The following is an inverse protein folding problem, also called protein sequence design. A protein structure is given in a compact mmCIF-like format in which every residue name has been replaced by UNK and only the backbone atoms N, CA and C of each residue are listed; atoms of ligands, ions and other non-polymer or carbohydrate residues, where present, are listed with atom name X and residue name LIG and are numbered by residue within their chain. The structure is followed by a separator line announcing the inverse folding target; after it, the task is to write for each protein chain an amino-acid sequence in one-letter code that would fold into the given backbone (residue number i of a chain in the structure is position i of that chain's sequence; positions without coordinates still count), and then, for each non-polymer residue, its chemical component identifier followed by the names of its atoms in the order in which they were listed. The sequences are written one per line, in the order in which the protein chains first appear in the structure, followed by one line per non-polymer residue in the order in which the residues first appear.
data_IF_853006387129
#
_entry.id   IF_853006387129
#
_cell.length_a   1.000
_cell.length_b   1.000
_cell.length_c   1.000
_cell.angle_alpha   90.00
_cell.angle_beta   90.00
_cell.angle_gamma   90.00
#
_symmetry.space_group_name_H-M   'P 1'
#
loop_
_entity.id
_entity.type
_entity.pdbx_description
1 polymer ?
#
# COMPACT_ATOMS: atom_id res chain seq x y z
N UNK A 1 16.43 -4.04 -17.36
CA UNK A 1 15.86 -2.93 -17.51
C UNK A 1 14.83 -2.42 -16.26
N UNK A 2 15.31 -1.28 -15.81
CA UNK A 2 13.99 -0.21 -15.11
C UNK A 2 12.66 -0.11 -15.08
N UNK A 3 12.01 -0.68 -14.22
CA UNK A 3 10.59 -0.13 -14.44
C UNK A 3 10.05 1.07 -13.22
N UNK A 4 10.17 2.11 -13.98
CA UNK A 4 9.16 3.04 -12.84
C UNK A 4 8.12 3.02 -12.85
N UNK A 5 7.45 2.84 -11.42
CA UNK A 5 5.76 3.07 -10.76
C UNK A 5 5.57 4.50 -11.75
N UNK A 6 4.04 4.44 -12.32
CA UNK A 6 3.45 5.58 -12.49
C UNK A 6 3.34 6.91 -11.86
N UNK A 7 3.69 6.89 -10.47
CA UNK A 7 3.58 8.27 -10.00
C UNK A 7 5.30 8.67 -10.24
N UNK A 8 6.01 7.61 -10.42
CA UNK A 8 7.78 8.14 -10.55
C UNK A 8 7.50 8.89 -12.04
N UNK A 9 6.64 8.55 -13.43
CA UNK A 9 6.44 8.47 -14.25
C UNK A 9 5.76 10.00 -14.24
N UNK A 10 4.33 10.24 -13.83
CA UNK A 10 3.76 11.29 -13.91
C UNK A 10 5.00 12.62 -13.01
N UNK A 11 5.49 12.30 -12.09
CA UNK A 11 6.30 13.63 -11.49
C UNK A 11 7.68 13.77 -12.13
N UNK A 12 7.69 15.05 -12.83
CA UNK A 12 8.71 15.07 -13.70
C UNK A 12 10.11 15.92 -12.83
N UNK A 13 9.76 15.98 -11.36
CA UNK A 13 10.61 16.71 -10.97
C UNK A 13 11.62 15.66 -9.86
N UNK A 14 11.23 14.33 -9.64
CA UNK A 14 11.78 13.64 -8.85
C UNK A 14 12.37 12.30 -9.73
N UNK A 15 13.98 12.62 -10.10
CA UNK A 15 14.68 11.23 -10.50
C UNK A 15 14.54 10.06 -9.15
N UNK A 16 13.55 8.62 -9.42
CA UNK A 16 13.24 7.70 -8.45
C UNK A 16 14.48 6.66 -8.89
N UNK A 17 15.55 6.48 -8.09
CA UNK A 17 16.70 5.31 -8.53
C UNK A 17 16.03 3.83 -8.56
N UNK A 18 15.18 3.86 -8.03
CA UNK A 18 14.54 2.82 -7.25
C UNK A 18 13.46 1.83 -8.72
N UNK A 19 13.28 0.52 -8.79
CA UNK A 19 12.57 0.03 -9.48
C UNK A 19 11.47 -0.27 -8.71
N UNK A 20 10.50 -0.79 -9.74
CA UNK A 20 8.44 -1.46 -8.62
C UNK A 20 9.11 -2.72 -7.90
N UNK A 21 9.03 -2.05 -6.87
CA UNK A 21 9.01 -3.48 -5.86
C UNK A 21 8.00 -3.61 -4.65
N UNK A 22 6.96 -2.86 -4.66
CA UNK A 22 6.12 -3.16 -3.95
C UNK A 22 4.46 -3.47 -4.92
N UNK A 23 3.82 -3.87 -4.50
CA UNK A 23 2.65 -4.20 -5.33
C UNK A 23 1.06 -3.58 -3.97
N UNK A 24 0.50 -3.02 -4.88
CA UNK A 24 -0.98 -2.74 -3.93
C UNK A 24 -2.15 -3.98 -4.37
N UNK A 25 -2.35 -4.27 -2.89
CA UNK A 25 -3.04 -5.26 -3.31
C UNK A 25 -4.42 -5.24 -3.29
N UNK A 26 -5.59 -3.85 -3.10
CA UNK A 26 -6.85 -3.55 -3.00
C UNK A 26 -6.94 -2.95 -4.67
N UNK A 27 -5.57 -2.40 -5.56
CA UNK A 27 -5.72 -1.97 -6.42
C UNK A 27 -4.97 -3.31 -7.80
N UNK A 28 -4.38 -3.37 -7.12
CA UNK A 28 -3.25 -4.16 -7.74
C UNK A 28 -1.85 -3.72 -8.73
N UNK A 29 -2.07 -2.41 -8.49
CA UNK A 29 -1.08 -1.21 -8.60
C UNK A 29 0.54 -1.65 -8.65
N UNK A 30 1.04 -1.53 -9.34
CA UNK A 30 2.79 -1.50 -8.68
C UNK A 30 3.48 -0.36 -8.55
N UNK A 31 4.39 -0.43 -7.38
CA UNK A 31 4.91 1.12 -6.67
C UNK A 31 5.78 0.96 -6.14
N UNK A 32 7.38 1.59 -6.65
CA UNK A 32 8.25 1.97 -5.34
C UNK A 32 8.02 1.61 -4.29
N UNK A 33 8.73 1.51 -3.72
CA UNK A 33 8.88 1.63 -1.71
C UNK A 33 8.48 3.20 -1.72
N UNK A 34 8.79 4.09 -2.46
CA UNK A 34 8.75 5.71 -2.01
C UNK A 34 6.98 6.34 -2.25
N UNK A 35 7.18 5.90 -3.41
CA UNK A 35 5.45 6.63 -4.27
C UNK A 35 4.10 5.33 -3.73
N UNK A 36 5.01 4.09 -3.27
CA UNK A 36 3.69 3.22 -2.39
C UNK A 36 2.76 4.10 -1.12
N UNK A 37 3.24 4.60 -0.56
CA UNK A 37 2.65 5.50 1.02
C UNK A 37 1.93 6.55 0.58
N UNK A 38 2.21 7.11 -0.83
CA UNK A 38 1.37 8.11 -0.63
C UNK A 38 -0.12 7.55 -1.81
N UNK A 39 0.13 6.42 -2.50
CA UNK A 39 -0.78 5.81 -2.53
C UNK A 39 -1.53 4.92 -1.63
N UNK A 40 -1.10 4.60 -0.90
CA UNK A 40 -1.96 3.57 0.47
C UNK A 40 -2.43 4.95 1.26
N UNK A 41 -2.29 6.35 1.12
CA UNK A 41 -3.43 7.22 2.05
C UNK A 41 -4.37 7.27 0.89
N UNK A 42 -4.55 6.65 -0.46
CA UNK A 42 -5.67 7.05 -0.87
C UNK A 42 -6.77 6.11 -0.72
N UNK A 43 -6.00 4.83 0.05
CA UNK A 43 -6.90 3.94 0.45
C UNK A 43 -7.20 3.65 1.46
N UNK A 44 -7.23 4.49 2.47
CA UNK A 44 -7.28 4.54 3.86
C UNK A 44 -6.98 3.34 4.33
N UNK A 45 -5.69 2.87 4.23
CA UNK A 45 -5.09 1.95 4.36
C UNK A 45 -4.48 2.07 5.69
N UNK A 46 -4.70 1.99 7.00
CA UNK A 46 -3.98 2.60 8.38
C UNK A 46 -2.68 2.12 8.31
N UNK A 47 -1.49 2.94 8.23
CA UNK A 47 -0.50 2.21 8.54
C UNK A 47 -0.32 1.80 10.04
N UNK A 48 -1.01 1.89 10.66
CA UNK A 48 -1.00 1.19 12.20
C UNK A 48 -1.36 -0.02 12.53
N UNK A 49 -1.34 -1.01 13.07
CA UNK A 49 -2.26 -2.30 12.99
C UNK A 49 -3.45 -2.40 14.18
N UNK A 50 -3.97 -0.64 14.06
CA UNK A 50 -5.17 -0.94 14.91
C UNK A 50 -6.89 -1.67 14.45
N UNK A 51 -6.79 -1.56 13.03
CA UNK A 51 -7.89 -2.35 12.25
C UNK A 51 -7.37 -3.63 12.33
N UNK A 52 -5.97 -4.22 12.39
CA UNK A 52 -5.85 -5.66 12.91
C UNK A 52 -5.91 -6.47 13.72
N UNK A 53 -5.83 -5.55 15.02
CA UNK A 53 -6.16 -5.80 16.07
C UNK A 53 -7.09 -6.59 16.21
N UNK A 54 -7.59 -7.71 15.63
CA UNK A 54 -9.18 -8.51 16.04
C UNK A 54 -9.82 -8.10 17.06
N UNK A 55 -11.17 -7.51 16.46
CA UNK A 55 -12.37 -7.70 17.26
C UNK A 55 -12.08 -9.34 18.32
N UNK A 56 -12.17 -9.52 18.90
CA UNK A 56 -12.05 -10.73 20.19
C UNK A 56 -13.65 -10.58 20.88
N UNK A 57 -14.48 -10.56 20.02
CA UNK A 57 -15.60 -10.41 20.09
C UNK A 57 -17.30 -11.61 19.73
N UNK A 58 -16.57 -12.44 20.20
CA UNK A 58 -18.01 -13.63 20.71
C UNK A 58 -18.20 -14.23 19.51
N UNK A 59 -17.81 -15.26 19.01
CA UNK A 59 -18.42 -16.57 18.68
C UNK A 59 -18.28 -17.84 19.78
N UNK A 60 -19.16 -18.15 20.29
CA UNK A 60 -19.41 -19.67 21.19
C UNK A 60 -20.45 -19.66 21.82
N UNK A 61 -21.65 -20.21 21.55
CA UNK A 61 -22.62 -20.65 22.19
C UNK A 61 -23.20 -20.65 23.79
N UNK A 62 -23.86 -20.61 24.06
CA UNK A 62 -24.42 -20.77 25.40
C UNK A 62 -25.97 -21.79 24.88
N UNK A 63 -25.79 -23.20 24.82
CA UNK A 63 -26.67 -24.43 24.90
C UNK A 63 -28.28 -24.11 25.62
#
# INVERSE_FOLDING_TARGET
MFEHCKLCIDDKDVFCPRDVDVKCLVCNSNFCGAHIIEHLREHCIATDLFHCKKEESNVRNQT
#
